data_IF_171439325345
#
_entry.id   IF_171439325345
#
_cell.length_a   1.000
_cell.length_b   1.000
_cell.length_c   1.000
_cell.angle_alpha   90.00
_cell.angle_beta   90.00
_cell.angle_gamma   90.00
#
_symmetry.space_group_name_H-M   'P 1'
#
loop_
_entity.id
_entity.type
_entity.pdbx_description
1 polymer ?
#
# COMPACT_ATOMS: atom_id res chain seq x y z
N UNK A 1 -36.13 -9.19 26.97
CA UNK A 1 -34.61 -9.69 27.54
C UNK A 1 -33.96 -9.23 25.56
N UNK A 2 -33.44 -7.90 25.57
CA UNK A 2 -32.88 -7.57 24.12
C UNK A 2 -31.63 -8.41 24.00
N UNK A 3 -31.77 -9.54 22.99
CA UNK A 3 -30.53 -10.22 22.71
C UNK A 3 -29.37 -9.47 22.24
N UNK A 4 -28.25 -9.62 23.12
CA UNK A 4 -27.13 -8.72 23.03
C UNK A 4 -26.30 -9.46 21.63
N UNK A 5 -26.28 -8.36 20.64
CA UNK A 5 -26.02 -8.61 19.17
C UNK A 5 -24.31 -8.41 19.63
N UNK A 6 -24.22 -9.60 19.69
CA UNK A 6 -22.46 -9.85 19.46
C UNK A 6 -21.89 -8.78 18.53
N UNK A 7 -21.41 -7.51 18.69
CA UNK A 7 -20.58 -7.13 17.82
C UNK A 7 -19.46 -7.62 17.21
N UNK A 8 -19.57 -8.73 15.97
CA UNK A 8 -18.50 -9.18 15.42
C UNK A 8 -17.36 -7.89 15.32
N UNK A 9 -16.35 -8.62 15.42
CA UNK A 9 -15.23 -7.38 15.54
C UNK A 9 -14.52 -7.36 14.26
N UNK A 10 -14.56 -5.78 13.28
CA UNK A 10 -14.48 -5.39 12.30
C UNK A 10 -12.40 -6.82 12.04
N UNK A 11 -12.68 -7.36 11.69
CA UNK A 11 -12.15 -8.22 10.97
C UNK A 11 -11.70 -7.59 9.67
N UNK A 12 -11.05 -6.52 9.86
CA UNK A 12 -10.88 -6.00 8.78
C UNK A 12 -9.92 -6.80 7.99
N UNK A 13 -10.22 -7.66 6.67
CA UNK A 13 -9.18 -8.60 6.36
C UNK A 13 -7.47 -7.47 5.88
N UNK A 14 -6.47 -8.12 6.41
CA UNK A 14 -5.27 -7.50 6.24
C UNK A 14 -5.05 -6.97 4.60
N UNK A 15 -5.79 -7.67 3.73
CA UNK A 15 -6.18 -7.50 2.11
C UNK A 15 -6.99 -6.41 1.51
N UNK A 16 -7.91 -5.77 2.45
CA UNK A 16 -8.81 -5.04 2.13
C UNK A 16 -8.54 -4.27 1.62
N UNK A 17 -7.22 -3.03 2.02
CA UNK A 17 -6.56 -2.08 1.67
C UNK A 17 -5.60 -2.18 0.38
N UNK A 18 -5.17 -3.48 -0.13
CA UNK A 18 -4.75 -3.57 -0.92
C UNK A 18 -5.30 -4.08 -2.18
N UNK A 19 -6.51 -4.65 -2.13
CA UNK A 19 -7.88 -4.55 -3.05
C UNK A 19 -8.42 -3.87 -3.12
N UNK A 20 -8.57 -2.71 -2.17
CA UNK A 20 -9.06 -1.34 -2.74
C UNK A 20 -8.43 -0.47 -3.44
N UNK A 21 -7.14 -0.80 -3.46
CA UNK A 21 -5.88 0.31 -3.98
C UNK A 21 -5.88 0.01 -5.65
N UNK A 22 -6.01 -1.69 -5.69
CA UNK A 22 -5.67 -2.31 -6.99
C UNK A 22 -6.85 -2.26 -7.85
N UNK A 23 -8.08 -2.03 -7.03
CA UNK A 23 -9.44 -1.79 -7.70
C UNK A 23 -9.14 -0.41 -8.20
N UNK A 24 -9.15 0.54 -7.49
CA UNK A 24 -10.06 1.88 -7.22
C UNK A 24 -8.27 3.17 -7.79
N UNK A 25 -7.67 2.78 -7.64
CA UNK A 25 -6.65 3.45 -8.15
C UNK A 25 -6.11 2.87 -9.69
N UNK A 26 -6.10 1.30 -10.09
CA UNK A 26 -5.62 1.08 -11.00
C UNK A 26 -6.57 0.56 -12.17
N UNK A 27 -7.63 0.22 -11.32
CA UNK A 27 -8.25 -0.36 -12.35
C UNK A 27 -8.28 -2.21 -12.39
N UNK A 28 -7.54 -2.41 -11.86
CA UNK A 28 -7.15 -4.02 -12.04
C UNK A 28 -7.88 -4.76 -11.76
N UNK A 29 -8.37 -5.95 -12.60
CA UNK A 29 -9.34 -6.95 -11.80
C UNK A 29 -8.73 -8.23 -10.78
N UNK A 30 -9.71 -8.36 -10.12
CA UNK A 30 -9.03 -9.43 -8.75
C UNK A 30 -8.03 -10.81 -9.53
N UNK A 31 -8.60 -11.10 -10.50
CA UNK A 31 -7.71 -11.82 -11.30
C UNK A 31 -6.34 -11.82 -11.32
N UNK A 32 -6.11 -10.11 -12.44
CA UNK A 32 -5.01 -9.76 -12.37
C UNK A 32 -4.43 -9.44 -10.99
N UNK A 33 -4.96 -8.77 -10.30
CA UNK A 33 -4.59 -8.61 -9.00
C UNK A 33 -3.56 -9.72 -8.21
N UNK A 34 -4.62 -11.04 -8.26
CA UNK A 34 -3.64 -12.38 -7.75
C UNK A 34 -2.44 -13.01 -8.49
N UNK A 35 -2.54 -12.68 -9.61
CA UNK A 35 -1.35 -12.92 -10.41
C UNK A 35 -0.30 -12.00 -10.55
N UNK A 36 -0.27 -10.95 -9.88
CA UNK A 36 0.58 -9.74 -9.89
C UNK A 36 2.05 -9.71 -8.47
N UNK A 37 2.92 -9.56 -9.07
CA UNK A 37 3.97 -9.83 -7.97
C UNK A 37 4.14 -8.01 -7.26
N UNK A 38 4.35 -8.77 -5.52
CA UNK A 38 4.39 -7.78 -4.97
C UNK A 38 5.15 -6.59 -5.74
N UNK A 39 6.47 -6.78 -6.06
CA UNK A 39 7.08 -5.36 -6.87
C UNK A 39 6.01 -5.02 -8.01
N UNK A 40 5.44 -5.88 -8.52
CA UNK A 40 4.88 -4.83 -9.79
C UNK A 40 3.84 -4.06 -9.15
N UNK A 41 2.80 -4.39 -8.19
CA UNK A 41 2.32 -3.92 -7.59
C UNK A 41 2.80 -1.81 -6.40
N UNK A 42 3.73 -2.02 -5.80
CA UNK A 42 4.07 -1.05 -5.07
C UNK A 42 4.99 -0.54 -6.41
N UNK A 43 5.49 -0.97 -7.54
CA UNK A 43 6.04 0.45 -8.44
C UNK A 43 4.47 0.83 -8.70
N UNK A 44 3.70 0.18 -9.09
CA UNK A 44 2.52 1.17 -9.86
C UNK A 44 1.42 1.90 -9.05
N UNK A 45 2.26 1.88 -7.33
CA UNK A 45 1.22 2.40 -6.88
C UNK A 45 2.43 3.83 -6.49
N UNK A 46 4.17 3.19 -6.32
CA UNK A 46 4.30 4.25 -6.09
C UNK A 46 3.97 5.59 -7.16
N UNK A 47 4.15 5.12 -8.98
CA UNK A 47 3.74 5.98 -9.67
C UNK A 47 2.56 6.37 -9.71
N UNK A 48 1.73 6.18 -9.23
CA UNK A 48 0.04 6.16 -9.06
C UNK A 48 0.34 7.83 -7.92
N UNK A 49 0.78 7.25 -6.98
CA UNK A 49 1.61 8.68 -5.76
C UNK A 49 1.92 9.49 -6.33
N UNK A 50 3.01 9.44 -7.49
CA UNK A 50 4.11 10.43 -8.15
C UNK A 50 3.04 11.51 -9.00
N UNK A 51 1.72 10.75 -9.36
CA UNK A 51 0.82 11.59 -10.56
C UNK A 51 -0.09 12.15 -9.39
N UNK A 52 -0.38 11.55 -8.47
CA UNK A 52 -1.91 12.41 -8.16
C UNK A 52 -1.24 13.20 -6.50
N UNK A 53 -0.35 12.61 -6.17
CA UNK A 53 -0.27 13.43 -4.89
C UNK A 53 1.30 13.33 -4.76
N UNK A 54 2.25 14.07 -5.33
CA UNK A 54 3.76 14.50 -5.91
C UNK A 54 4.67 14.78 -4.18
N UNK A 55 3.75 15.26 -3.28
CA UNK A 55 4.23 15.40 -2.00
C UNK A 55 4.33 14.58 -1.03
N UNK A 56 4.09 13.26 -1.69
CA UNK A 56 3.40 12.31 -0.80
C UNK A 56 5.00 11.34 -0.72
N UNK A 57 5.53 11.49 -1.79
CA UNK A 57 6.78 10.49 -2.06
C UNK A 57 8.12 11.76 -2.22
N UNK A 58 8.85 11.84 -1.30
CA UNK A 58 10.08 12.36 -1.61
C UNK A 58 11.25 11.36 -2.42
N UNK A 59 11.74 11.94 -3.26
CA UNK A 59 12.69 11.86 -4.17
C UNK A 59 13.69 11.11 -3.17
N UNK A 60 14.07 9.93 -3.70
CA UNK A 60 14.94 9.13 -2.98
C UNK A 60 16.28 10.30 -2.53
N UNK A 61 16.61 10.33 -1.03
CA UNK A 61 17.47 11.27 -0.61
C UNK A 61 18.83 10.04 -0.90
N UNK A 62 19.99 10.96 -1.92
CA UNK A 62 21.08 10.08 -2.25
C UNK A 62 21.50 10.35 -0.32
N UNK A 63 22.03 9.12 0.14
CA UNK A 63 22.34 8.70 1.34
C UNK A 63 23.73 8.79 0.91
N UNK A 64 24.42 9.88 1.48
CA UNK A 64 26.01 9.93 1.50
C UNK A 64 26.52 8.98 2.62
N UNK A 65 27.46 8.47 2.41
CA UNK A 65 28.20 7.76 3.25
C UNK A 65 28.52 7.71 5.03
N UNK A 66 28.48 9.66 4.60
CA UNK A 66 29.17 9.89 6.02
C UNK A 66 27.59 10.30 7.07
N UNK A 67 26.66 9.87 6.68
CA UNK A 67 25.20 9.75 7.43
C UNK A 67 24.89 8.55 8.05
N UNK A 68 26.26 7.57 7.59
CA UNK A 68 25.59 5.66 8.53
C UNK A 68 26.47 5.95 9.67
N UNK A 69 26.18 5.31 10.95
CA UNK A 69 26.35 5.73 12.41
C UNK A 69 27.46 4.43 12.44
N UNK A 70 28.18 3.55 11.00
CA UNK A 70 28.83 2.58 11.73
C UNK A 70 30.41 2.55 10.87
N UNK A 71 30.42 3.56 10.03
CA UNK A 71 32.03 4.12 9.38
C UNK A 71 32.20 5.00 9.99
N UNK A 72 32.37 5.57 11.18
CA UNK A 72 33.22 6.46 11.96
C UNK A 72 33.98 5.63 12.79
#
# INVERSE_FOLDING_TARGET
>A
MPQQQKSQGDEQFPWDFYLFVATSNFGWSLDFFMKSTPNMYLKTQINWLRLNNPDSIEDVQEVYMDQIPFWN
#
